data_IF_252228042171
#
_entry.id   IF_252228042171
#
_cell.length_a   1.000
_cell.length_b   1.000
_cell.length_c   1.000
_cell.angle_alpha   90.00
_cell.angle_beta   90.00
_cell.angle_gamma   90.00
#
_symmetry.space_group_name_H-M   'P 1'
#
loop_
_entity.id
_entity.type
_entity.pdbx_description
1 polymer ?
#
# COMPACT_ATOMS: atom_id res chain seq x y z
N UNK A 1 7.58 -4.60 6.75
CA UNK A 1 6.95 -3.14 7.44
C UNK A 1 6.89 -3.97 8.83
N UNK A 2 6.97 -2.92 9.34
CA UNK A 2 7.24 -2.42 11.28
C UNK A 2 5.69 -3.82 11.42
N UNK A 3 4.89 -3.45 11.01
CA UNK A 3 3.47 -4.32 10.85
C UNK A 3 3.54 -5.54 10.72
N UNK A 4 4.10 -6.21 10.40
CA UNK A 4 4.50 -7.33 9.99
C UNK A 4 3.63 -8.12 8.83
N UNK A 5 2.99 -7.16 8.46
CA UNK A 5 2.21 -7.87 7.43
C UNK A 5 3.31 -8.92 6.08
N UNK A 6 3.18 -9.49 5.23
CA UNK A 6 3.91 -10.15 4.49
C UNK A 6 2.82 -10.52 3.09
N UNK A 7 2.77 -9.77 1.92
CA UNK A 7 1.86 -10.40 0.57
C UNK A 7 3.14 -10.67 -0.21
N UNK A 8 2.71 -11.92 -0.19
CA UNK A 8 3.22 -12.93 -1.56
C UNK A 8 2.80 -12.71 -3.03
N UNK A 9 3.47 -12.02 -3.97
CA UNK A 9 2.70 -11.59 -4.86
C UNK A 9 3.10 -12.98 -5.77
N UNK A 10 2.38 -13.12 -6.70
CA UNK A 10 2.73 -14.65 -7.60
C UNK A 10 3.26 -13.61 -8.55
N UNK A 11 3.06 -14.72 -10.23
CA UNK A 11 4.19 -14.23 -10.91
C UNK A 11 3.86 -13.31 -11.79
N UNK A 12 4.93 -12.29 -12.12
CA UNK A 12 4.47 -10.84 -12.54
C UNK A 12 5.25 -10.64 -13.93
N UNK A 13 4.19 -10.54 -14.46
CA UNK A 13 5.17 -10.35 -16.59
C UNK A 13 6.19 -8.84 -16.01
N UNK A 14 5.67 -7.79 -15.50
CA UNK A 14 6.65 -6.71 -15.85
C UNK A 14 7.58 -6.70 -14.17
N UNK A 15 8.94 -6.12 -14.35
CA UNK A 15 10.02 -6.18 -13.68
C UNK A 15 10.22 -5.32 -12.64
N UNK A 16 9.65 -5.84 -11.20
CA UNK A 16 9.61 -5.37 -9.92
C UNK A 16 8.84 -3.89 -9.51
N UNK A 17 7.53 -3.60 -9.93
CA UNK A 17 6.65 -2.17 -9.62
C UNK A 17 6.33 -1.65 -8.34
N UNK A 18 7.14 -0.71 -7.66
CA UNK A 18 7.34 0.04 -6.79
C UNK A 18 5.42 -0.90 -5.70
N UNK A 19 5.45 -1.26 -4.93
CA UNK A 19 4.69 -1.91 -4.28
C UNK A 19 4.30 -1.17 -3.26
N UNK A 20 2.88 -0.69 -3.08
CA UNK A 20 2.60 0.73 -2.06
C UNK A 20 1.50 -0.16 -1.43
N UNK A 21 0.98 0.15 0.17
CA UNK A 21 -0.04 -0.11 0.61
C UNK A 21 -0.83 1.27 1.44
N UNK A 22 -2.03 1.32 1.55
CA UNK A 22 -3.11 2.00 2.58
C UNK A 22 -3.38 1.12 3.88
N UNK A 23 -2.74 1.43 4.95
CA UNK A 23 -3.40 1.05 6.44
C UNK A 23 -4.24 2.17 6.64
N UNK A 24 -5.93 1.97 6.66
CA UNK A 24 -6.39 2.77 7.01
C UNK A 24 -7.32 2.53 8.64
N UNK A 25 -7.63 3.05 9.22
CA UNK A 25 -8.13 2.88 10.94
C UNK A 25 -9.08 3.74 10.67
N UNK A 26 -10.78 2.84 10.95
CA UNK A 26 -11.66 3.09 10.63
C UNK A 26 -12.03 3.53 12.22
N UNK A 27 -12.94 4.74 12.42
CA UNK A 27 -14.06 5.41 14.10
C UNK A 27 -13.84 3.91 14.85
N UNK A 28 -14.52 3.37 13.75
CA UNK A 28 -15.48 1.23 14.76
C UNK A 28 -14.31 0.66 15.26
N UNK A 29 -13.10 1.21 14.82
CA UNK A 29 -11.71 0.27 15.15
C UNK A 29 -11.45 -0.81 14.59
N UNK A 30 -11.77 -0.65 13.36
CA UNK A 30 -11.58 -1.68 11.95
C UNK A 30 -10.28 -1.20 11.32
N UNK A 31 -9.72 -1.94 10.72
CA UNK A 31 -8.68 -1.60 9.82
C UNK A 31 -8.74 -1.61 8.60
N UNK A 32 -8.64 -1.15 7.51
CA UNK A 32 -9.40 -1.52 5.84
C UNK A 32 -7.46 -1.64 5.87
N UNK A 33 -7.07 -2.43 4.86
CA UNK A 33 -5.61 -2.31 4.06
C UNK A 33 -5.86 -2.62 2.57
N UNK A 34 -5.44 -1.61 1.66
CA UNK A 34 -5.30 -1.35 0.29
C UNK A 34 -3.98 -1.38 -0.31
N UNK A 35 -4.10 -2.30 -1.28
CA UNK A 35 -2.90 -2.60 -1.99
C UNK A 35 -2.86 -2.23 -3.38
N UNK A 36 -1.67 -1.57 -3.80
CA UNK A 36 -1.68 -1.55 -5.11
C UNK A 36 0.22 -1.36 -6.00
N UNK A 37 0.27 -1.09 -6.79
CA UNK A 37 1.40 -1.69 -7.72
C UNK A 37 1.88 -0.27 -7.98
N UNK A 38 2.81 0.26 -9.16
CA UNK A 38 3.08 1.16 -9.97
C UNK A 38 4.61 0.85 -10.59
N UNK A 39 4.43 1.60 -12.14
CA UNK A 39 6.07 1.37 -12.60
C UNK A 39 7.18 2.18 -12.44
N UNK A 40 6.81 3.09 -11.23
CA UNK A 40 8.02 4.07 -10.99
C UNK A 40 7.49 4.32 -9.33
N UNK A 41 8.64 4.72 -8.71
CA UNK A 41 8.72 5.08 -7.29
C UNK A 41 7.62 6.61 -7.12
N UNK A 42 8.01 7.47 -8.32
CA UNK A 42 7.31 8.50 -8.34
C UNK A 42 5.70 8.78 -8.82
N UNK A 43 5.42 7.70 -9.40
CA UNK A 43 3.65 7.15 -9.32
C UNK A 43 3.31 6.60 -8.18
N UNK A 44 4.36 5.84 -7.40
CA UNK A 44 3.68 5.74 -5.66
C UNK A 44 3.68 6.56 -5.08
N UNK A 45 4.13 7.72 -4.79
CA UNK A 45 4.90 8.61 -4.45
C UNK A 45 3.27 9.02 -4.37
N UNK A 46 2.81 9.85 -5.95
CA UNK A 46 1.63 10.31 -6.24
C UNK A 46 0.37 9.73 -5.54
N UNK A 47 0.46 8.10 -4.96
CA UNK A 47 -0.72 7.68 -4.56
C UNK A 47 -0.82 8.19 -2.81
N UNK A 48 0.13 8.45 -2.22
CA UNK A 48 -0.36 8.86 -1.24
C UNK A 48 -1.26 10.14 -1.08
N UNK A 49 -1.60 10.67 -2.18
CA UNK A 49 -3.22 11.98 -2.40
C UNK A 49 -4.08 10.65 -2.33
N UNK A 50 -4.36 9.51 -2.91
CA UNK A 50 -5.31 8.58 -2.97
C UNK A 50 -5.76 8.50 -1.70
N UNK A 51 -4.41 8.40 -0.61
CA UNK A 51 -5.08 8.07 0.97
C UNK A 51 -5.72 8.74 1.03
N UNK A 52 -5.35 10.36 1.09
CA UNK A 52 -6.05 11.31 1.85
C UNK A 52 -7.31 11.50 1.34
N UNK A 53 -7.62 11.20 -0.23
CA UNK A 53 -8.98 11.33 -0.31
C UNK A 53 -9.69 10.32 0.23
N UNK A 54 -8.88 9.12 0.01
CA UNK A 54 -9.92 8.01 0.82
C UNK A 54 -10.20 8.36 2.60
N UNK A 55 -9.25 9.07 3.05
CA UNK A 55 -9.37 9.84 4.42
C UNK A 55 -10.47 10.46 4.44
N UNK A 56 -10.80 11.26 3.49
CA UNK A 56 -11.77 12.38 3.31
C UNK A 56 -13.14 11.61 3.20
N UNK A 57 -12.79 10.83 2.19
CA UNK A 57 -14.62 10.37 1.09
C UNK A 57 -15.02 9.10 2.65
N UNK A 58 -14.47 8.40 2.90
CA UNK A 58 -14.53 7.04 3.86
C UNK A 58 -14.23 7.51 5.43
N UNK A 59 -13.81 8.55 5.55
CA UNK A 59 -14.05 9.06 7.08
C UNK A 59 -12.98 7.84 7.85
N UNK A 60 -12.07 7.83 7.48
CA UNK A 60 -10.49 7.33 8.20
C UNK A 60 -10.04 8.04 9.37
N UNK A 61 -10.00 7.25 10.77
CA UNK A 61 -9.34 7.84 11.52
C UNK A 61 -8.20 8.39 11.29
N UNK A 62 -7.16 7.07 10.91
CA UNK A 62 -5.92 7.77 10.79
C UNK A 62 -5.69 7.05 9.71
N UNK A 63 -4.50 7.45 8.58
CA UNK A 63 -3.87 5.91 8.19
C UNK A 63 -2.44 6.56 7.81
N UNK A 64 -1.83 4.70 7.44
CA UNK A 64 -0.20 5.23 6.92
C UNK A 64 -0.19 4.61 5.40
N UNK A 65 0.67 5.51 4.79
CA UNK A 65 0.79 4.72 3.49
C UNK A 65 2.33 4.87 3.62
N UNK A 66 2.34 3.05 2.99
CA UNK A 66 4.04 2.79 3.08
C UNK A 66 3.65 2.00 1.29
N UNK A 67 5.70 2.52 0.98
CA UNK A 67 5.87 1.68 -0.36
C UNK A 67 6.71 0.38 0.27
N UNK A 68 5.94 -0.54 -0.68
CA UNK A 68 6.87 -1.69 -0.09
C UNK A 68 8.53 -2.03 -0.69
N UNK A 69 9.12 -2.22 0.02
CA UNK A 69 10.54 -2.94 -0.87
C UNK A 69 9.93 -4.60 -0.96
N UNK A 70 10.17 -4.98 -2.66
CA UNK A 70 9.88 -6.05 -3.08
C UNK A 70 11.58 -6.81 -3.18
N UNK A 71 11.50 -7.79 -2.40
CA UNK A 71 12.45 -8.80 -2.37
C UNK A 71 12.07 -9.69 -2.77
N UNK A 72 13.08 -10.07 -4.28
CA UNK A 72 12.89 -11.05 -5.10
C UNK A 72 13.33 -12.37 -4.21
N UNK A 73 12.52 -13.39 -4.01
CA UNK A 73 13.18 -14.99 -3.23
C UNK A 73 13.05 -15.43 -4.73
N UNK A 74 14.37 -15.90 -4.82
CA UNK A 74 14.91 -17.30 -5.38
C UNK A 74 14.48 -18.22 -5.01
N UNK A 75 13.88 -19.05 -6.03
CA UNK A 75 13.21 -20.09 -5.62
C UNK A 75 14.46 -21.10 -5.26
#
# INVERSE_FOLDING_TARGET
MADGYVKTIGPTADPFTHYWRIVALLDNGKTEVFWGHARSLAEAKKKRAAAEDGARMRGWKSYSFEIAELVETVP
#
